data_IF_321531580043
#
_entry.id   IF_321531580043
#
_cell.length_a   1.000
_cell.length_b   1.000
_cell.length_c   1.000
_cell.angle_alpha   90.00
_cell.angle_beta   90.00
_cell.angle_gamma   90.00
#
_symmetry.space_group_name_H-M   'P 1'
#
loop_
_entity.id
_entity.type
_entity.pdbx_description
1 polymer ?
#
# COMPACT_ATOMS: atom_id res chain seq x y z
N UNK A 1 18.72 2.16 8.42
CA UNK A 1 17.16 2.47 8.02
C UNK A 1 15.81 1.95 7.81
N UNK A 2 14.94 2.65 8.40
CA UNK A 2 13.55 2.06 8.59
C UNK A 2 13.08 2.03 7.35
N UNK A 3 12.36 0.97 6.91
CA UNK A 3 11.24 0.75 5.69
C UNK A 3 10.64 2.01 5.57
N UNK A 4 9.23 2.79 6.38
CA UNK A 4 9.28 3.47 6.77
C UNK A 4 9.73 5.00 6.14
N UNK A 5 10.90 5.30 6.29
CA UNK A 5 11.76 6.28 5.72
C UNK A 5 12.09 6.28 4.14
N UNK A 6 12.62 5.28 4.26
CA UNK A 6 12.41 4.91 2.26
C UNK A 6 11.09 4.76 1.36
N UNK A 7 10.05 4.47 2.03
CA UNK A 7 8.87 5.09 1.13
C UNK A 7 8.51 6.22 1.64
N UNK A 8 8.40 7.22 2.70
CA UNK A 8 8.53 8.34 2.92
C UNK A 8 8.99 9.15 2.46
N UNK A 9 10.43 8.98 1.92
CA UNK A 9 10.95 10.00 0.85
C UNK A 9 11.03 9.40 -0.51
N UNK A 10 10.39 8.43 -1.13
CA UNK A 10 9.88 8.53 -2.36
C UNK A 10 9.38 9.19 -2.56
N UNK A 11 7.70 8.79 -1.85
CA UNK A 11 6.30 9.46 -2.46
C UNK A 11 5.86 10.72 -1.67
N UNK A 12 6.54 11.14 -0.40
CA UNK A 12 6.96 12.46 -0.61
C UNK A 12 5.38 12.89 0.85
N UNK A 13 4.73 12.21 1.09
CA UNK A 13 3.77 12.84 1.71
C UNK A 13 3.58 11.28 2.91
N UNK A 14 2.56 10.48 2.72
CA UNK A 14 2.24 9.61 3.38
C UNK A 14 2.83 8.34 2.59
N UNK A 15 3.81 7.35 3.30
CA UNK A 15 4.49 6.09 3.11
C UNK A 15 3.64 4.88 3.14
N UNK A 16 2.29 5.35 3.82
CA UNK A 16 1.11 4.34 4.75
C UNK A 16 -0.32 5.11 4.07
N UNK A 17 -1.00 3.57 3.05
CA UNK A 17 -2.49 4.00 2.57
C UNK A 17 -3.40 2.68 3.14
N UNK A 18 -4.21 3.30 3.27
CA UNK A 18 -5.29 2.43 3.42
C UNK A 18 -5.90 2.27 2.14
N UNK A 19 -6.46 0.50 2.20
CA UNK A 19 -6.93 -0.09 1.27
C UNK A 19 -8.73 -0.50 1.52
N UNK A 20 -9.26 0.29 0.71
CA UNK A 20 -10.70 -0.11 0.86
C UNK A 20 -11.67 -0.27 -0.43
N UNK A 21 -12.23 -0.96 -0.47
CA UNK A 21 -13.36 -1.75 -1.19
C UNK A 21 -12.29 -1.92 -2.57
N UNK A 22 -11.39 -2.47 -2.36
CA UNK A 22 -9.59 -2.82 -3.51
C UNK A 22 -9.46 -1.20 -3.84
N UNK A 23 -10.19 -0.09 -3.39
CA UNK A 23 -8.74 0.93 -4.09
C UNK A 23 -7.98 1.67 -3.06
N UNK A 24 -7.48 1.91 -3.45
CA UNK A 24 -5.69 2.47 -2.55
C UNK A 24 -6.38 4.17 -1.86
N UNK A 25 -6.49 4.64 -0.91
CA UNK A 25 -6.43 6.12 -0.50
C UNK A 25 -5.88 6.80 -0.94
N UNK A 26 -4.10 6.57 -1.11
CA UNK A 26 -2.76 7.05 -1.53
C UNK A 26 -3.38 7.21 -3.21
N UNK A 27 -4.01 6.69 -4.40
CA UNK A 27 -3.60 7.13 -5.09
C UNK A 27 -5.00 6.94 -6.29
N UNK A 28 -6.18 6.37 -5.69
CA UNK A 28 -7.48 6.08 -5.91
C UNK A 28 -7.34 5.06 -7.00
N UNK A 29 -6.43 4.23 -7.10
CA UNK A 29 -6.22 3.25 -8.26
C UNK A 29 -6.79 1.71 -7.72
N UNK A 30 -7.47 1.08 -8.37
CA UNK A 30 -7.72 -0.60 -7.78
C UNK A 30 -6.93 -1.44 -8.04
N UNK A 31 -6.28 -2.10 -6.50
CA UNK A 31 -5.37 -3.13 -6.08
C UNK A 31 -6.13 -4.65 -7.14
N UNK A 32 -5.02 -4.92 -7.68
CA UNK A 32 -5.31 -6.47 -8.41
C UNK A 32 -6.08 -7.51 -6.81
N UNK A 33 -7.27 -7.98 -7.32
CA UNK A 33 -8.24 -8.66 -6.49
C UNK A 33 -7.13 -9.98 -5.79
N UNK A 34 -6.16 -10.36 -6.35
CA UNK A 34 -5.46 -11.29 -5.57
C UNK A 34 -4.72 -10.63 -4.93
N UNK A 35 -4.31 -9.55 -5.04
CA UNK A 35 -3.60 -8.84 -4.25
C UNK A 35 -3.80 -8.56 -2.49
N UNK A 36 -5.36 -7.99 -2.82
CA UNK A 36 -6.62 -7.55 -1.88
C UNK A 36 -6.59 -8.69 -1.29
N UNK A 37 -6.98 -10.10 -1.92
CA UNK A 37 -6.65 -11.18 -0.69
C UNK A 37 -5.85 -11.53 0.02
N UNK A 38 -4.79 -11.06 -0.34
CA UNK A 38 -3.19 -11.38 0.43
C UNK A 38 -3.11 -10.62 1.50
N UNK A 39 -4.01 -9.14 1.21
CA UNK A 39 -3.83 -8.37 1.90
C UNK A 39 -4.64 -8.63 3.18
N UNK A 40 -5.53 -9.10 3.13
CA UNK A 40 -6.48 -9.56 3.87
C UNK A 40 -5.66 -10.44 4.96
N UNK A 41 -4.95 -11.45 4.63
CA UNK A 41 -4.33 -12.69 5.37
C UNK A 41 -3.22 -11.85 5.88
N UNK A 42 -2.57 -10.86 6.53
CA UNK A 42 -1.72 -10.00 6.57
C UNK A 42 -0.40 -10.48 6.96
N UNK A 43 0.17 -11.82 5.98
CA UNK A 43 0.94 -12.54 6.35
C UNK A 43 2.85 -11.77 5.82
N UNK A 44 2.52 -10.67 5.14
CA UNK A 44 3.28 -9.49 4.82
C UNK A 44 2.91 -8.64 4.36
N UNK A 45 3.93 -7.40 4.36
CA UNK A 45 4.08 -6.44 4.50
C UNK A 45 3.53 -5.89 2.82
N UNK A 46 2.70 -5.42 2.18
CA UNK A 46 2.54 -5.26 0.57
C UNK A 46 2.46 -3.30 0.44
N UNK A 47 2.82 -3.72 -0.69
CA UNK A 47 3.13 -2.04 -1.44
C UNK A 47 2.19 -1.86 -2.67
N UNK A 48 1.03 -0.62 -2.62
CA UNK A 48 0.42 -0.55 -3.98
C UNK A 48 1.14 -0.88 -5.04
N UNK A 49 0.56 -1.51 -6.33
CA UNK A 49 1.72 -1.65 -7.29
C UNK A 49 1.81 -0.26 -8.41
N UNK A 50 0.75 1.13 -7.78
CA UNK A 50 0.91 2.12 -8.33
C UNK A 50 2.00 2.93 -7.25
N UNK A 51 1.62 3.16 -6.38
CA UNK A 51 2.44 4.41 -5.97
C UNK A 51 3.20 4.21 -5.10
N UNK A 52 3.55 2.80 -4.73
CA UNK A 52 5.03 2.15 -4.41
C UNK A 52 4.29 2.53 -2.42
N UNK A 53 3.22 3.00 -2.17
CA UNK A 53 3.14 2.99 -0.56
C UNK A 53 2.64 1.65 0.05
N UNK A 54 2.87 1.72 1.16
CA UNK A 54 2.85 0.52 1.89
C UNK A 54 1.05 0.55 2.21
N UNK A 55 0.97 -0.48 1.70
CA UNK A 55 -0.76 -0.58 1.79
C UNK A 55 -1.14 -1.66 3.18
N UNK A 56 -2.74 -1.31 3.80
CA UNK A 56 -3.10 -1.92 5.11
C UNK A 56 -4.55 -1.67 4.83
N UNK A 57 -5.19 -2.62 5.34
CA UNK A 57 -6.68 -2.69 5.31
C UNK A 57 -7.46 -2.11 6.65
#
# INVERSE_FOLDING_TARGET
MNIYLKVRQRVGNLAVASVSNAVCSGCNMNIPAQLYNELHRFDSLRYCPFCRRIIII
#
